data_IF_674827938223
#
_entry.id   IF_674827938223
#
_cell.length_a   1.000
_cell.length_b   1.000
_cell.length_c   1.000
_cell.angle_alpha   90.00
_cell.angle_beta   90.00
_cell.angle_gamma   90.00
#
_symmetry.space_group_name_H-M   'P 1'
#
loop_
_entity.id
_entity.type
_entity.pdbx_description
1 polymer ?
#
# COMPACT_ATOMS: atom_id res chain seq x y z
N UNK A 1 17.24 19.85 10.83
CA UNK A 1 17.06 18.57 11.55
C UNK A 1 15.93 17.38 11.00
N UNK A 2 15.47 17.98 11.34
CA UNK A 2 13.94 17.17 11.58
C UNK A 2 13.41 17.15 10.40
N UNK A 3 13.48 17.83 9.03
CA UNK A 3 12.98 17.62 7.64
C UNK A 3 13.95 16.44 6.98
N UNK A 4 14.96 16.41 7.14
CA UNK A 4 15.75 15.95 6.83
C UNK A 4 15.87 13.87 7.56
N UNK A 5 15.60 13.90 8.72
CA UNK A 5 14.96 12.31 8.61
C UNK A 5 13.32 12.38 7.85
N UNK A 6 12.76 12.70 7.62
CA UNK A 6 11.64 12.57 6.70
C UNK A 6 11.81 11.88 5.33
N UNK A 7 12.32 12.57 4.50
CA UNK A 7 12.75 11.89 3.43
C UNK A 7 13.29 11.08 3.08
N UNK A 8 14.69 10.50 3.68
CA UNK A 8 15.27 9.25 4.16
C UNK A 8 14.29 7.89 4.82
N UNK A 9 13.56 8.81 5.23
CA UNK A 9 12.54 7.52 6.34
C UNK A 9 11.68 7.25 5.15
N UNK A 10 10.85 7.85 4.56
CA UNK A 10 10.11 7.89 3.02
C UNK A 10 10.31 7.15 2.29
N UNK A 11 11.89 6.98 2.48
CA UNK A 11 12.59 6.29 1.09
C UNK A 11 12.59 4.97 1.62
N UNK A 12 12.97 4.45 2.75
CA UNK A 12 13.47 3.57 3.31
C UNK A 12 11.92 2.69 3.46
N UNK A 13 11.49 3.27 3.72
CA UNK A 13 9.31 2.85 3.99
C UNK A 13 9.26 2.32 3.03
N UNK A 14 9.31 3.07 1.71
CA UNK A 14 8.63 3.09 0.01
C UNK A 14 9.04 1.59 -0.47
N UNK A 15 10.33 1.80 -0.07
CA UNK A 15 11.14 0.48 -0.88
C UNK A 15 10.68 -0.65 0.11
N UNK A 16 10.75 -0.80 1.12
CA UNK A 16 10.50 -2.07 1.93
C UNK A 16 8.84 -2.46 1.68
N UNK A 17 8.30 -1.52 1.77
CA UNK A 17 6.86 -2.24 1.30
C UNK A 17 6.53 -2.62 -0.02
N UNK A 18 7.15 -1.86 -1.05
CA UNK A 18 7.32 -2.14 -2.56
C UNK A 18 7.72 -3.22 -2.79
N UNK A 19 9.49 -3.56 -1.81
CA UNK A 19 9.87 -4.98 -1.71
C UNK A 19 8.71 -5.69 -1.23
N UNK A 20 8.38 -5.97 -0.60
CA UNK A 20 7.48 -7.11 0.79
C UNK A 20 6.03 -7.23 -0.19
N UNK A 21 5.53 -6.25 -1.15
CA UNK A 21 4.61 -6.68 -2.25
C UNK A 21 4.77 -7.43 -3.23
N UNK A 22 6.10 -6.91 -3.81
CA UNK A 22 6.53 -7.74 -5.10
C UNK A 22 7.08 -8.67 -4.84
N UNK A 23 7.77 -8.78 -3.48
CA UNK A 23 8.93 -10.27 -3.79
C UNK A 23 8.01 -11.45 -2.98
N UNK A 24 6.33 -11.28 -2.82
CA UNK A 24 5.51 -12.33 -2.86
C UNK A 24 4.77 -12.76 -4.39
N UNK A 25 4.66 -11.44 -5.28
CA UNK A 25 4.01 -11.29 -6.34
C UNK A 25 4.63 -12.19 -7.30
N UNK A 26 5.76 -12.47 -7.59
CA UNK A 26 6.47 -13.24 -7.96
C UNK A 26 6.70 -14.36 -8.00
N UNK A 27 5.93 -14.99 -6.75
CA UNK A 27 6.31 -16.57 -6.22
C UNK A 27 4.44 -17.00 -6.96
N UNK A 28 4.66 -17.67 -8.37
CA UNK A 28 3.51 -18.09 -8.67
C UNK A 28 2.64 -19.34 -7.90
N UNK A 29 2.68 -18.93 -6.56
CA UNK A 29 1.67 -19.78 -6.18
C UNK A 29 0.25 -19.33 -6.12
N UNK A 30 -0.45 -20.48 -6.79
CA UNK A 30 -2.16 -20.04 -6.30
C UNK A 30 -2.65 -20.25 -5.25
N UNK A 31 -2.29 -19.99 -4.57
CA UNK A 31 -2.75 -19.20 -3.39
C UNK A 31 -3.47 -17.86 -3.36
N UNK A 32 -4.65 -17.87 -2.45
CA UNK A 32 -5.72 -16.99 -2.31
C UNK A 32 -5.36 -15.57 -2.27
N UNK A 33 -4.23 -15.25 -1.65
CA UNK A 33 -3.63 -14.41 -1.26
C UNK A 33 -3.31 -13.53 -2.04
N UNK A 34 -3.18 -13.28 -3.29
CA UNK A 34 -2.75 -11.94 -4.24
C UNK A 34 -2.71 -10.68 -3.88
N UNK A 35 -1.89 -10.23 -3.61
CA UNK A 35 -2.03 -8.55 -3.97
C UNK A 35 -1.71 -7.84 -4.75
N UNK A 36 -2.79 -7.42 -5.34
CA UNK A 36 -2.41 -6.58 -6.82
C UNK A 36 -2.63 -5.08 -6.67
N UNK A 37 -1.03 -4.89 -6.16
CA UNK A 37 -1.23 -3.19 -5.82
C UNK A 37 -0.13 -2.58 -6.48
N UNK A 38 0.12 -1.50 -7.27
CA UNK A 38 1.43 -0.79 -7.48
C UNK A 38 1.97 0.00 -6.36
N UNK A 39 3.45 0.39 -6.55
CA UNK A 39 3.98 1.26 -5.21
C UNK A 39 4.86 2.10 -6.85
N UNK A 40 5.39 3.49 -6.69
CA UNK A 40 6.22 3.68 -7.40
C UNK A 40 7.44 3.69 -6.82
N UNK A 41 8.50 3.14 -7.82
CA UNK A 41 9.62 2.61 -7.52
C UNK A 41 10.34 4.69 -7.10
N UNK A 42 10.64 4.16 -6.44
CA UNK A 42 12.48 5.47 -5.79
C UNK A 42 13.43 5.40 -6.74
N UNK A 43 12.83 6.91 -7.67
CA UNK A 43 14.28 7.05 -8.79
C UNK A 43 15.20 7.97 -8.01
N UNK A 44 15.33 8.52 -7.56
CA UNK A 44 16.41 9.37 -6.50
C UNK A 44 15.70 9.97 -5.24
N UNK A 45 16.49 10.13 -3.84
CA UNK A 45 16.14 10.81 -2.81
C UNK A 45 17.29 11.32 -2.17
N UNK A 46 17.00 12.39 -1.38
CA UNK A 46 17.81 13.17 -0.92
C UNK A 46 17.69 13.89 0.40
N UNK A 47 18.00 14.70 1.25
CA UNK A 47 17.44 15.54 2.31
C UNK A 47 16.56 16.10 2.23
N UNK A 48 16.08 16.87 1.13
CA UNK A 48 14.87 17.71 0.96
C UNK A 48 14.03 17.26 0.17
N UNK A 49 14.31 16.20 -0.74
CA UNK A 49 13.37 15.96 -2.30
C UNK A 49 13.94 14.24 -2.37
N UNK A 50 11.92 13.76 -2.51
CA UNK A 50 11.88 12.44 -2.80
C UNK A 50 11.51 12.34 -4.57
N UNK A 51 12.22 11.97 -5.39
CA UNK A 51 11.42 11.46 -6.61
C UNK A 51 10.94 9.88 -7.08
N UNK A 52 10.05 10.11 -7.19
CA UNK A 52 9.23 8.71 -7.11
C UNK A 52 9.09 8.50 -8.76
N UNK A 53 8.91 7.35 -9.33
CA UNK A 53 8.41 6.76 -10.66
C UNK A 53 6.85 7.72 -10.93
N UNK A 54 6.81 7.84 -11.86
CA UNK A 54 5.61 8.95 -12.46
C UNK A 54 4.70 7.84 -12.69
N UNK A 55 3.32 7.83 -11.96
CA UNK A 55 1.57 7.02 -12.20
C UNK A 55 1.35 7.55 -12.48
N UNK A 56 0.51 6.89 -13.46
CA UNK A 56 -0.98 7.64 -14.67
C UNK A 56 -1.89 6.95 -13.76
N UNK A 57 -2.31 7.92 -13.02
CA UNK A 57 -3.52 7.20 -11.80
C UNK A 57 -4.75 8.39 -12.18
N UNK A 58 -5.79 8.33 -11.15
CA UNK A 58 -6.62 9.34 -10.96
C UNK A 58 -6.89 8.98 -9.81
N UNK A 59 -7.07 10.24 -9.16
CA UNK A 59 -7.39 10.40 -7.21
C UNK A 59 -8.01 9.61 -7.08
N UNK A 60 -8.21 8.83 -5.67
CA UNK A 60 -9.32 7.43 -5.32
C UNK A 60 -10.63 8.36 -4.68
N UNK A 61 -10.30 9.67 -4.45
CA UNK A 61 -10.99 10.79 -3.41
C UNK A 61 -11.99 11.44 -4.60
N UNK A 62 -11.34 11.53 -6.72
CA UNK A 62 -12.23 11.96 -7.37
C UNK A 62 -13.19 11.04 -8.08
N UNK A 63 -14.19 11.15 -7.16
CA UNK A 63 -15.41 10.48 -7.76
C UNK A 63 -16.09 10.24 -8.94
N UNK A 64 -15.89 11.35 -9.61
CA UNK A 64 -16.58 11.55 -11.27
C UNK A 64 -15.60 10.98 -11.92
N UNK A 65 -14.21 11.36 -11.31
CA UNK A 65 -12.94 10.55 -12.60
C UNK A 65 -13.02 9.12 -12.61
N UNK A 66 -13.08 8.63 -11.09
CA UNK A 66 -13.49 7.30 -10.91
C UNK A 66 -14.73 6.39 -11.66
N UNK A 67 -15.65 7.14 -11.83
CA UNK A 67 -16.73 6.63 -12.07
C UNK A 67 -16.94 6.58 -13.83
N UNK A 68 -15.98 7.50 -14.30
CA UNK A 68 -15.67 7.87 -15.96
C UNK A 68 -14.74 6.40 -16.65
N UNK A 69 -13.91 5.79 -15.18
CA UNK A 69 -13.36 5.15 -15.97
C UNK A 69 -14.12 3.37 -15.71
N UNK A 70 -15.14 3.33 -14.76
CA UNK A 70 -15.53 2.68 -15.14
C UNK A 70 -15.01 1.49 -14.02
N UNK A 71 -14.63 1.12 -12.84
CA UNK A 71 -13.95 0.89 -12.11
C UNK A 71 -15.09 0.34 -10.96
N UNK A 72 -14.95 -1.19 -10.82
CA UNK A 72 -15.43 -1.35 -9.45
C UNK A 72 -14.83 -1.05 -8.46
N UNK A 73 -15.59 -0.52 -7.20
CA UNK A 73 -15.56 0.33 -6.24
C UNK A 73 -15.42 -0.71 -5.17
N UNK A 74 -16.03 -1.79 -5.36
CA UNK A 74 -15.72 -2.70 -4.31
C UNK A 74 -14.41 -3.86 -4.34
N UNK A 75 -14.07 -3.86 -5.63
CA UNK A 75 -12.57 -4.89 -6.33
C UNK A 75 -11.47 -4.32 -5.86
N UNK A 76 -11.46 -2.91 -5.82
CA UNK A 76 -10.82 -1.96 -5.54
C UNK A 76 -10.64 -1.68 -3.79
N UNK A 77 -11.47 -1.81 -3.10
CA UNK A 77 -11.66 -1.56 -1.65
C UNK A 77 -11.15 -3.25 -1.52
N UNK A 78 -11.14 -4.22 -1.89
CA UNK A 78 -11.00 -5.18 -1.71
C UNK A 78 -9.64 -5.35 -1.84
N UNK A 79 -8.69 -4.82 -2.70
CA UNK A 79 -7.19 -5.26 -3.01
C UNK A 79 -6.64 -4.26 -1.79
N UNK A 80 -7.45 -2.57 -2.19
CA UNK A 80 -6.47 -2.28 -1.09
C UNK A 80 -6.59 -2.46 0.33
N UNK A 81 -7.43 -3.62 0.95
CA UNK A 81 -7.62 -4.07 2.08
C UNK A 81 -6.99 -5.61 1.94
N UNK A 82 -6.71 -6.47 1.16
CA UNK A 82 -6.05 -7.54 1.20
C UNK A 82 -4.44 -6.88 1.24
N UNK A 83 -4.25 -5.72 0.20
CA UNK A 83 -2.61 -4.93 0.73
C UNK A 83 -1.93 -4.68 2.24
N UNK A 84 -3.10 -3.99 2.84
CA UNK A 84 -2.91 -3.60 4.41
C UNK A 84 -3.12 -4.72 5.17
N UNK A 85 -3.91 -5.56 4.79
CA UNK A 85 -4.22 -7.39 5.80
C UNK A 85 -2.36 -8.20 5.72
N UNK A 86 -2.10 -7.47 4.70
CA UNK A 86 -1.06 -8.51 4.26
C UNK A 86 0.01 -7.76 4.82
N UNK A 87 0.15 -6.16 4.62
CA UNK A 87 1.44 -5.55 5.75
C UNK A 87 1.39 -5.93 6.74
N UNK A 88 -0.44 -6.08 7.82
CA UNK A 88 -0.15 -5.94 9.24
C UNK A 88 -0.01 -7.65 9.68
N UNK A 89 -0.77 -8.81 8.98
CA UNK A 89 -0.35 -9.82 9.59
C UNK A 89 0.33 -10.88 9.02
N UNK A 90 0.84 -10.30 7.62
CA UNK A 90 1.96 -11.44 7.26
C UNK A 90 3.64 -10.46 7.43
N UNK A 91 3.35 -8.94 6.99
CA UNK A 91 4.82 -8.18 7.35
C UNK A 91 5.31 -7.99 8.54
N UNK A 92 4.01 -7.66 9.22
CA UNK A 92 4.47 -6.78 10.25
C UNK A 92 5.08 -5.68 10.34
N UNK A 93 4.26 -4.84 9.03
CA UNK A 93 5.10 -3.42 9.12
C UNK A 93 3.97 -3.21 8.43
N UNK A 94 3.49 -1.79 8.36
CA UNK A 94 1.80 -1.38 7.92
C UNK A 94 1.97 0.05 7.94
N UNK A 95 1.44 0.81 6.80
CA UNK A 95 1.26 1.95 6.78
C UNK A 95 0.12 2.38 7.65
N UNK A 96 0.31 3.15 8.55
CA UNK A 96 -0.86 3.85 9.69
C UNK A 96 -1.36 5.13 9.24
N UNK A 97 -1.53 5.43 7.86
CA UNK A 97 -2.22 6.81 7.31
C UNK A 97 -3.23 6.20 5.77
N UNK A 98 -3.92 5.35 5.78
CA UNK A 98 -4.71 4.97 4.90
C UNK A 98 -5.35 6.05 4.01
N UNK A 99 -5.24 7.55 4.22
CA UNK A 99 -5.76 8.11 3.65
C UNK A 99 -5.96 8.22 2.57
N UNK A 100 -7.22 8.84 1.93
CA UNK A 100 -7.60 8.67 -0.22
C UNK A 100 -6.93 9.39 -0.87
N UNK A 101 -6.28 10.36 0.02
CA UNK A 101 -5.29 11.15 -0.72
C UNK A 101 -3.83 10.26 -1.32
N UNK A 102 -3.91 9.27 -0.56
CA UNK A 102 -2.33 8.57 -0.25
C UNK A 102 -2.69 7.45 -1.60
N UNK A 103 -3.66 7.24 -2.17
CA UNK A 103 -3.77 6.70 -3.58
C UNK A 103 -4.37 7.30 -4.74
N UNK A 104 -4.14 6.10 -6.07
CA UNK A 104 -4.54 6.49 -6.90
C UNK A 104 -5.03 5.34 -7.62
N UNK A 105 -5.79 5.31 -8.71
CA UNK A 105 -6.35 4.13 -9.35
C UNK A 105 -5.98 4.45 -10.77
N UNK A 106 -4.74 2.95 -11.51
CA UNK A 106 -4.34 3.15 -12.50
C UNK A 106 -5.81 3.29 -13.79
N UNK A 107 -5.17 4.20 -14.71
CA UNK A 107 -6.23 4.70 -15.80
C UNK A 107 -5.94 3.30 -16.94
N UNK A 108 -5.45 2.25 -16.73
CA UNK A 108 -5.22 0.92 -17.69
C UNK A 108 -5.91 -0.31 -17.09
N UNK A 109 -6.98 -1.37 -17.41
CA UNK A 109 -7.17 -2.38 -17.29
C UNK A 109 -6.10 -3.31 -16.67
N UNK A 110 -6.18 -3.74 -15.50
CA UNK A 110 -7.19 -3.93 -14.73
C UNK A 110 -7.49 -2.93 -13.56
N UNK A 111 -7.23 -1.62 -13.60
CA UNK A 111 -7.73 -0.36 -12.61
C UNK A 111 -7.02 -0.43 -11.01
N UNK A 112 -5.28 -1.27 -11.76
CA UNK A 112 -4.97 -1.24 -9.80
C UNK A 112 -4.62 -0.27 -8.81
N UNK A 113 -4.91 -0.69 -7.66
CA UNK A 113 -5.22 0.54 -6.67
C UNK A 113 -2.84 0.76 -6.53
N UNK A 114 -3.13 2.01 -6.73
CA UNK A 114 -1.17 2.44 -6.16
C UNK A 114 -1.00 3.40 -4.97
N UNK A 115 -0.46 2.65 -4.26
CA UNK A 115 0.03 3.45 -2.90
C UNK A 115 1.11 4.27 -3.30
N UNK A 116 1.03 5.34 -2.53
CA UNK A 116 1.93 6.85 -2.80
C UNK A 116 3.00 7.15 -1.81
N UNK A 117 2.14 7.10 -0.51
CA UNK A 117 2.40 7.12 1.03
C UNK A 117 2.57 6.16 1.40
N UNK A 118 4.11 5.92 2.34
CA UNK A 118 5.00 5.81 3.32
C UNK A 118 5.37 6.10 4.30
N UNK A 119 5.12 7.43 4.88
CA UNK A 119 5.94 8.33 6.20
C UNK A 119 5.61 7.72 7.03
N UNK A 120 4.37 7.55 7.34
CA UNK A 120 3.91 7.05 8.33
C UNK A 120 3.92 5.91 8.89
N UNK A 121 4.84 4.96 8.75
CA UNK A 121 4.75 3.22 8.97
C UNK A 121 5.30 2.94 10.09
N UNK A 122 4.41 2.02 11.01
CA UNK A 122 5.06 1.22 11.89
C UNK A 122 5.30 -0.49 11.86
N UNK A 123 6.06 -1.09 12.89
CA UNK A 123 6.53 -2.20 13.10
C UNK A 123 5.49 -3.08 13.90
N UNK A 124 5.09 -4.37 13.86
CA UNK A 124 4.00 -4.97 14.72
C UNK A 124 4.91 -5.98 15.17
N UNK A 125 4.88 -6.59 16.39
CA UNK A 125 5.90 -7.93 16.90
C UNK A 125 4.97 -9.16 16.58
N UNK A 126 5.52 -9.91 16.52
CA UNK A 126 4.86 -11.39 16.33
C UNK A 126 3.78 -12.12 17.15
N UNK A 127 3.91 -11.26 18.18
CA UNK A 127 3.07 -11.86 19.54
C UNK A 127 2.04 -10.56 19.30
N UNK A 128 2.15 -9.57 18.82
CA UNK A 128 0.64 -8.60 19.08
C UNK A 128 0.00 -8.70 17.38
N UNK A 129 0.89 -9.45 16.15
CA UNK A 129 0.09 -9.43 15.13
C UNK A 129 -0.80 -10.92 15.44
N UNK A 130 -0.53 -11.56 16.19
CA UNK A 130 -1.41 -12.84 16.84
C UNK A 130 -2.56 -12.50 17.72
N UNK A 131 -2.30 -11.42 18.26
CA UNK A 131 -3.19 -10.70 19.20
C UNK A 131 -4.31 -9.81 18.49
N UNK A 132 -3.93 -9.41 17.84
CA UNK A 132 -4.59 -8.33 16.11
C UNK A 132 -5.61 -9.72 15.98
N UNK A 133 -4.99 -10.47 15.26
CA UNK A 133 -5.71 -11.88 14.40
C UNK A 133 -6.84 -12.33 15.16
N UNK A 134 -6.50 -12.45 16.75
CA UNK A 134 -7.37 -13.49 17.48
C UNK A 134 -8.53 -12.12 17.66
N UNK A 135 -8.10 -11.17 17.73
CA UNK A 135 -9.27 -9.91 18.66
C UNK A 135 -9.81 -9.89 17.06
N UNK A 136 -9.63 -10.06 15.84
CA UNK A 136 -10.28 -10.02 14.75
C UNK A 136 -11.48 -11.39 14.52
N UNK A 137 -10.89 -12.77 14.38
CA UNK A 137 -11.87 -13.66 14.72
C UNK A 137 -12.70 -13.28 15.61
N UNK A 138 -12.38 -13.29 16.98
CA UNK A 138 -13.78 -12.91 18.03
C UNK A 138 -14.77 -11.79 17.91
N UNK A 139 -14.68 -11.04 17.18
CA UNK A 139 -15.19 -9.86 16.74
C UNK A 139 -16.01 -10.24 15.27
N UNK A 140 -15.98 -11.47 14.96
CA UNK A 140 -16.60 -11.81 13.39
C UNK A 140 -17.49 -12.88 13.97
N UNK A 141 -16.97 -13.87 15.01
CA UNK A 141 -18.30 -14.27 15.73
C UNK A 141 -19.28 -14.16 15.81
#
# INVERSE_FOLDING_TARGET
SFLIAMFSILEENTRKVAKNLDYRSKQSDSSDNHVDVLIPEVIQSSNKILVLEYMDGVRLNDKAAIEALGVDKQHLAEWITRAYAHQIYIDGFFNGDPHPGNFLVSKQPPFRPILLDFGLTKSISSNMKQALAKMLLASAE
#
